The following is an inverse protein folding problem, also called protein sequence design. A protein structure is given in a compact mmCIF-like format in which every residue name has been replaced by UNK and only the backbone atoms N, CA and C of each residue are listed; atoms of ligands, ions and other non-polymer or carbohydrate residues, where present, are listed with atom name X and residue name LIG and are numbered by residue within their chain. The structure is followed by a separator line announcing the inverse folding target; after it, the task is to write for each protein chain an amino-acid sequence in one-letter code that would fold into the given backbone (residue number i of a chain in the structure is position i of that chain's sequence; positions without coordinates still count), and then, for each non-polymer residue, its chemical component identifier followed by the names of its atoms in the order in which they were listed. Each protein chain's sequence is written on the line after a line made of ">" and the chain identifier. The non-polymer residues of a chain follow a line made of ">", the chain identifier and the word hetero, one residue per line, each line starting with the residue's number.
data_IF_340802061974
#
_entry.id   IF_340802061974
#
_cell.length_a   1.000
_cell.length_b   1.000
_cell.length_c   1.000
_cell.angle_alpha   90.00
_cell.angle_beta   90.00
_cell.angle_gamma   90.00
#
_symmetry.space_group_name_H-M   'P 1'
#
loop_
_entity.id
_entity.type
_entity.pdbx_description
1 polymer ?
#
# COMPACT_ATOMS: atom_id res chain seq x y z
N UNK A 1 -12.01 9.51 -12.46
CA UNK A 1 -10.87 10.06 -13.52
C UNK A 1 -10.03 10.31 -12.43
N UNK A 2 -9.10 10.35 -13.09
CA UNK A 2 -7.76 10.58 -12.01
C UNK A 2 -7.08 11.98 -12.31
N UNK A 3 -7.48 12.62 -13.55
CA UNK A 3 -6.83 14.10 -13.65
C UNK A 3 -6.84 15.00 -13.03
N UNK A 4 -6.23 15.75 -12.26
CA UNK A 4 -5.90 16.88 -11.10
C UNK A 4 -6.28 16.21 -9.95
N UNK A 5 -6.27 15.14 -9.21
CA UNK A 5 -6.26 14.55 -8.41
C UNK A 5 -5.08 14.63 -7.58
N UNK A 6 -5.19 14.56 -6.37
CA UNK A 6 -4.30 13.97 -5.18
C UNK A 6 -3.91 12.42 -4.66
N UNK A 7 -3.22 12.12 -4.91
CA UNK A 7 -2.89 10.59 -4.26
C UNK A 7 -1.79 10.22 -3.65
N UNK A 8 -1.87 10.09 -2.55
CA UNK A 8 -0.99 9.83 -1.63
C UNK A 8 -0.62 8.42 -1.24
N UNK A 9 0.77 7.72 -1.96
CA UNK A 9 1.20 6.76 -1.46
C UNK A 9 2.12 6.56 -0.25
N UNK A 10 1.53 6.03 0.51
CA UNK A 10 2.24 5.55 2.07
C UNK A 10 3.36 4.50 1.96
N UNK A 11 4.31 4.98 1.85
CA UNK A 11 5.92 3.58 1.62
C UNK A 11 6.31 3.79 0.84
N UNK A 12 7.61 4.23 0.17
CA UNK A 12 8.01 4.93 -0.61
C UNK A 12 9.21 3.98 -0.92
N UNK A 13 9.00 2.45 -1.14
CA UNK A 13 9.83 1.33 -1.41
C UNK A 13 9.79 1.40 -3.00
N UNK A 14 10.61 -0.07 -3.39
CA UNK A 14 10.11 -0.82 -4.38
C UNK A 14 9.22 -0.31 -5.51
N UNK A 15 8.01 -0.73 -4.97
CA UNK A 15 6.52 -0.48 -4.72
C UNK A 15 5.96 0.59 -5.57
N UNK A 16 6.38 1.82 -3.96
CA UNK A 16 6.03 2.97 -4.04
C UNK A 16 6.77 3.87 -5.17
N UNK A 17 7.95 3.87 -5.50
CA UNK A 17 8.49 4.15 -6.29
C UNK A 17 8.45 3.66 -7.66
N UNK A 18 7.63 2.92 -8.34
CA UNK A 18 7.48 2.40 -9.58
C UNK A 18 6.10 2.89 -9.79
N UNK A 19 4.91 3.14 -8.54
CA UNK A 19 3.47 3.59 -8.58
C UNK A 19 3.69 5.15 -9.10
N UNK A 20 4.88 5.43 -8.26
CA UNK A 20 4.47 7.58 -8.62
C UNK A 20 4.48 7.79 -10.46
N UNK A 21 5.61 7.13 -11.24
CA UNK A 21 5.65 7.14 -12.71
C UNK A 21 4.09 7.03 -13.11
N UNK A 22 3.85 6.56 -12.65
CA UNK A 22 2.59 5.90 -13.33
C UNK A 22 1.11 6.72 -12.92
N UNK A 23 1.59 7.17 -11.54
CA UNK A 23 0.45 8.10 -10.99
C UNK A 23 0.47 9.65 -11.61
N UNK A 24 1.55 10.03 -12.02
CA UNK A 24 2.38 11.51 -12.87
C UNK A 24 1.82 11.24 -14.00
N UNK A 25 2.03 10.03 -14.95
CA UNK A 25 0.81 10.12 -16.03
C UNK A 25 -0.28 9.99 -16.34
N UNK A 26 -0.99 9.87 -15.54
CA UNK A 26 -2.01 10.57 -15.03
C UNK A 26 -2.57 11.81 -14.23
N UNK A 27 -1.62 12.93 -14.64
CA UNK A 27 -1.74 14.60 -14.57
C UNK A 27 -2.74 14.42 -13.23
N UNK A 28 -1.86 14.02 -12.18
CA UNK A 28 -2.07 13.85 -10.95
C UNK A 28 -1.34 14.75 -10.02
N UNK A 29 -1.82 14.89 -8.79
CA UNK A 29 -0.07 15.42 -7.80
C UNK A 29 -0.43 14.47 -6.58
N UNK A 30 1.16 13.88 -6.73
CA UNK A 30 1.34 12.92 -5.85
C UNK A 30 2.34 12.84 -4.33
N UNK A 31 1.73 13.08 -3.61
CA UNK A 31 2.18 12.92 -2.17
C UNK A 31 2.75 11.92 -1.47
N UNK A 32 3.76 11.87 -0.96
CA UNK A 32 4.66 10.79 -0.52
C UNK A 32 5.00 10.58 0.73
N UNK A 33 4.08 9.82 1.83
CA UNK A 33 4.93 9.06 3.49
C UNK A 33 5.57 8.14 3.35
N UNK A 34 6.63 8.37 3.83
CA UNK A 34 7.75 7.35 4.24
C UNK A 34 8.66 7.85 5.16
N UNK A 35 8.93 7.74 6.85
CA UNK A 35 9.66 8.51 7.31
C UNK A 35 10.79 7.96 7.40
N UNK A 36 11.52 6.80 6.69
CA UNK A 36 13.50 6.55 6.44
C UNK A 36 13.61 6.91 4.86
N UNK A 37 12.86 7.30 4.28
CA UNK A 37 13.33 7.68 2.86
C UNK A 37 13.80 9.06 3.21
N UNK A 38 14.88 9.91 2.61
CA UNK A 38 15.20 11.27 2.24
C UNK A 38 14.03 11.72 1.30
N UNK A 39 13.56 13.24 1.29
CA UNK A 39 12.79 13.85 0.85
C UNK A 39 13.13 14.10 -0.31
N UNK A 40 14.53 14.78 -0.45
CA UNK A 40 15.48 14.80 -1.96
C UNK A 40 15.20 13.26 -2.92
N UNK A 41 14.84 12.53 -2.47
CA UNK A 41 14.65 10.94 -2.94
C UNK A 41 13.31 10.97 -3.42
N UNK A 42 12.33 11.12 -3.14
CA UNK A 42 10.96 11.57 -3.40
C UNK A 42 10.34 12.99 -3.90
N UNK A 43 11.10 14.08 -3.96
CA UNK A 43 11.08 15.50 -5.28
C UNK A 43 11.96 14.84 -6.46
N UNK A 44 12.89 14.03 -6.34
CA UNK A 44 13.60 13.44 -7.58
C UNK A 44 13.00 12.43 -8.42
N UNK A 45 11.85 12.00 -7.62
CA UNK A 45 10.95 10.89 -8.26
C UNK A 45 9.65 11.82 -9.00
N UNK A 46 9.63 13.61 -8.62
CA UNK A 46 8.39 14.11 -8.61
C UNK A 46 7.16 13.93 -7.72
N UNK A 47 7.65 13.38 -6.68
CA UNK A 47 7.05 13.65 -5.18
C UNK A 47 6.74 14.80 -4.42
N UNK A 48 5.60 15.05 -4.00
CA UNK A 48 5.81 15.90 -3.10
C UNK A 48 5.80 15.47 -1.79
N UNK A 49 6.85 15.67 -0.66
CA UNK A 49 7.55 14.70 0.74
C UNK A 49 5.57 15.33 1.82
N UNK A 50 5.84 14.64 2.38
CA UNK A 50 4.75 14.92 3.54
C UNK A 50 5.18 14.05 5.19
N UNK A 51 5.14 15.29 5.84
CA UNK A 51 5.92 14.70 7.49
C UNK A 51 5.28 13.95 8.02
N UNK A 52 3.72 13.55 7.94
CA UNK A 52 3.29 12.65 8.55
C UNK A 52 2.12 11.82 7.70
N UNK A 53 1.36 11.00 7.99
CA UNK A 53 0.48 9.97 6.90
C UNK A 53 -1.13 11.28 7.32
N UNK A 54 -1.26 11.56 8.38
CA UNK A 54 -2.18 12.37 8.57
C UNK A 54 -2.48 14.03 7.37
N UNK A 55 -0.83 14.52 7.31
CA UNK A 55 -0.99 15.34 6.18
C UNK A 55 -1.53 15.27 4.95
N UNK A 56 -0.77 13.76 4.49
CA UNK A 56 -1.29 13.20 3.19
C UNK A 56 -2.79 12.58 3.58
N UNK A 57 -3.79 12.09 4.27
CA UNK A 57 -4.61 11.88 4.30
C UNK A 57 -5.47 13.26 4.48
N UNK A 58 -5.33 14.16 4.53
CA UNK A 58 -6.01 15.34 4.53
C UNK A 58 -6.06 15.75 3.18
N UNK A 59 -5.48 15.65 2.37
CA UNK A 59 -4.92 16.14 0.64
C UNK A 59 -5.64 14.66 0.09
N UNK A 60 -5.38 13.83 0.14
CA UNK A 60 -5.22 12.97 -0.73
C UNK A 60 -6.96 12.58 -1.59
N UNK A 61 -7.18 12.01 -2.69
CA UNK A 61 -8.27 11.51 -3.30
C UNK A 61 -8.50 9.96 -3.39
N UNK A 62 -7.50 9.70 -3.17
CA UNK A 62 -6.72 8.50 -3.83
C UNK A 62 -5.77 7.94 -2.42
N UNK A 63 -5.75 7.06 -1.76
CA UNK A 63 -4.37 6.58 -1.12
C UNK A 63 -3.88 4.82 -0.95
N UNK A 64 -2.84 4.86 -1.80
CA UNK A 64 -2.08 3.65 -1.71
C UNK A 64 -1.44 3.38 -0.67
N UNK A 65 -1.20 2.13 0.42
CA UNK A 65 0.06 1.49 0.98
C UNK A 65 0.41 0.30 0.50
N UNK A 66 1.88 0.75 0.30
CA UNK A 66 2.96 0.42 0.12
C UNK A 66 4.48 -0.21 1.24
N UNK A 67 4.09 0.27 2.76
CA UNK A 67 4.82 -0.44 3.89
C UNK A 67 4.09 -1.40 4.51
N UNK A 68 5.65 -2.19 4.95
CA UNK A 68 5.25 -3.40 5.51
C UNK A 68 4.35 -3.58 6.74
N UNK A 69 3.97 -4.68 7.69
CA UNK A 69 3.34 -4.60 8.75
C UNK A 69 4.36 -4.92 10.17
N UNK A 70 4.32 -4.02 10.20
CA UNK A 70 5.41 -3.42 11.83
C UNK A 70 3.98 -2.72 12.77
N UNK A 71 4.68 -2.96 14.21
CA UNK A 71 4.24 -2.14 15.22
C UNK A 71 3.63 -0.71 15.18
N UNK A 72 4.33 -0.17 14.00
CA UNK A 72 4.22 1.56 14.02
C UNK A 72 3.42 1.89 12.84
N UNK A 73 3.17 0.46 12.05
CA UNK A 73 2.20 0.77 10.64
C UNK A 73 0.70 -0.43 11.40
N UNK A 74 1.13 -1.12 12.48
CA UNK A 74 -0.68 -1.62 12.59
C UNK A 74 -1.30 -0.70 13.31
N UNK A 75 -2.54 -0.88 12.54
CA UNK A 75 -3.70 0.07 12.86
C UNK A 75 -3.36 1.20 12.29
N UNK A 76 -2.40 1.74 11.44
CA UNK A 76 -2.34 2.90 11.03
C UNK A 76 -3.53 3.94 10.49
N UNK A 77 -4.28 3.17 9.75
CA UNK A 77 -5.51 3.52 8.84
C UNK A 77 -6.37 3.27 10.14
N UNK A 78 -7.42 4.10 10.88
CA UNK A 78 -8.04 3.66 11.78
C UNK A 78 -9.19 4.85 11.60
N UNK A 79 -10.46 4.72 12.95
CA UNK A 79 -11.41 5.41 12.48
C UNK A 79 -11.23 6.94 12.80
N UNK A 80 -9.77 7.31 13.61
CA UNK A 80 -9.43 8.75 13.52
C UNK A 80 -8.57 9.01 12.57
N UNK A 81 -7.75 8.41 11.91
CA UNK A 81 -7.35 8.87 10.73
C UNK A 81 -8.07 8.60 9.36
N UNK A 82 -9.20 7.67 9.48
CA UNK A 82 -10.47 7.70 8.40
C UNK A 82 -11.08 8.59 8.37
N UNK A 83 -11.23 9.35 9.57
CA UNK A 83 -12.30 10.88 9.68
C UNK A 83 -11.24 11.89 9.08
N UNK A 84 -9.86 12.05 8.99
CA UNK A 84 -9.38 12.81 8.40
C UNK A 84 -9.46 13.13 6.91
N UNK A 85 -9.54 12.00 5.96
CA UNK A 85 -9.97 11.78 4.82
C UNK A 85 -11.21 13.02 4.15
N UNK A 86 -10.93 12.88 2.80
CA UNK A 86 -12.07 13.50 2.04
C UNK A 86 -13.22 12.85 1.90
N UNK A 87 -14.27 12.94 2.03
CA UNK A 87 -15.28 12.12 1.94
C UNK A 87 -15.63 11.25 0.64
N UNK A 88 -15.11 11.75 -0.16
CA UNK A 88 -14.76 11.45 -1.78
C UNK A 88 -13.89 10.18 -1.98
N UNK A 89 -13.03 10.39 -0.83
CA UNK A 89 -11.77 9.76 -1.42
C UNK A 89 -11.55 7.97 -0.90
N UNK A 90 -10.72 7.28 -1.87
CA UNK A 90 -11.05 5.69 -2.16
C UNK A 90 -9.31 5.47 -0.89
N UNK A 91 -9.62 4.62 -0.78
CA UNK A 91 -8.28 3.71 0.29
C UNK A 91 -7.97 2.46 -0.59
N UNK A 92 -6.86 2.15 -1.03
CA UNK A 92 -6.21 0.65 -1.70
C UNK A 92 -5.04 0.06 -1.14
N UNK A 93 -5.31 -1.28 -0.58
CA UNK A 93 -4.60 -1.84 0.30
C UNK A 93 -3.78 -3.11 -0.73
N UNK A 94 -2.72 -2.95 -1.04
CA UNK A 94 -2.64 -4.34 -1.53
C UNK A 94 -0.73 -4.77 -0.99
N UNK A 95 -0.64 -4.55 0.44
CA UNK A 95 0.69 -4.17 1.26
C UNK A 95 0.57 -5.39 1.42
N UNK A 96 -0.33 -5.07 3.00
CA UNK A 96 -0.35 -6.44 4.04
C UNK A 96 -1.58 -6.01 4.76
N UNK A 97 -2.30 -7.40 5.38
CA UNK A 97 -3.24 -6.74 6.10
C UNK A 97 -3.06 -6.18 7.60
N UNK A 98 -3.99 -5.46 8.14
CA UNK A 98 -3.63 -5.20 9.84
C UNK A 98 -3.01 -3.91 9.80
N UNK A 99 -2.62 -3.49 8.70
CA UNK A 99 -2.31 -2.09 8.65
C UNK A 99 -3.54 -0.63 8.19
N UNK A 100 -4.53 -1.42 7.73
CA UNK A 100 -5.99 -0.56 8.13
C UNK A 100 -6.46 -1.90 9.03
N UNK A 101 -7.58 -0.86 10.53
CA UNK A 101 -7.82 -1.82 10.88
C UNK A 101 -9.56 -1.89 10.10
N UNK A 102 -10.15 -3.06 10.06
CA UNK A 102 -10.41 -3.53 9.75
C UNK A 102 -12.37 -3.24 10.06
N UNK A 103 -12.17 -3.41 11.27
CA UNK A 103 -13.93 -2.80 11.90
C UNK A 103 -14.22 -1.55 11.45
N UNK A 104 -12.89 -0.91 11.45
CA UNK A 104 -12.59 0.88 11.47
C UNK A 104 -13.37 1.15 10.13
N UNK A 105 -12.41 0.41 8.97
CA UNK A 105 -12.91 0.59 7.98
C UNK A 105 -14.36 0.15 7.44
N UNK A 106 -15.22 -0.51 7.83
CA UNK A 106 -16.33 -0.93 7.73
C UNK A 106 -17.32 0.06 8.03
N UNK A 107 -16.97 0.66 9.39
CA UNK A 107 -17.45 1.74 10.13
C UNK A 107 -17.45 2.76 9.13
N UNK A 108 -16.36 3.19 9.05
CA UNK A 108 -16.09 4.38 8.12
C UNK A 108 -16.95 4.37 7.07
N UNK A 109 -16.90 3.27 6.00
CA UNK A 109 -17.98 3.21 4.79
C UNK A 109 -19.28 3.02 4.64
N UNK A 110 -19.88 2.54 6.37
CA UNK A 110 -21.06 3.04 6.76
C UNK A 110 -21.47 4.13 6.94
N UNK A 111 -20.86 5.07 7.13
CA UNK A 111 -21.05 6.60 7.82
C UNK A 111 -20.60 7.01 6.79
N UNK A 112 -20.11 6.81 5.62
CA UNK A 112 -20.34 7.64 4.64
C UNK A 112 -18.75 8.91 4.81
N UNK A 113 -17.94 8.56 5.92
CA UNK A 113 -16.73 9.26 5.79
C UNK A 113 -16.11 9.31 4.89
N UNK A 114 -15.81 8.13 3.79
CA UNK A 114 -14.69 7.96 2.94
C UNK A 114 -15.64 7.01 1.19
N UNK A 115 -15.68 7.25 0.28
CA UNK A 115 -15.85 6.85 -0.75
C UNK A 115 -16.45 5.54 -0.89
N UNK A 116 -14.94 4.82 -0.68
CA UNK A 116 -14.71 3.50 -0.85
C UNK A 116 -13.44 2.41 -0.64
N UNK A 117 -13.27 1.33 -1.06
CA UNK A 117 -12.00 0.55 -0.30
C UNK A 117 -11.47 -0.37 -1.60
N UNK A 118 -10.45 -0.55 -1.81
CA UNK A 118 -9.72 -1.55 -2.68
C UNK A 118 -8.66 -2.61 -1.60
N UNK A 119 -9.28 -3.84 -1.35
CA UNK A 119 -8.47 -4.41 -0.32
C UNK A 119 -7.60 -5.66 -0.82
N UNK A 120 -6.70 -6.21 -0.82
CA UNK A 120 -6.07 -7.52 -1.52
C UNK A 120 -5.62 -8.44 -0.46
N UNK A 121 -5.63 -7.96 0.67
CA UNK A 121 -4.81 -8.27 2.33
C UNK A 121 -5.58 -8.03 3.34
N UNK A 122 -5.31 -9.38 4.42
CA UNK A 122 -6.53 -8.87 5.14
C UNK A 122 -5.99 -9.40 6.72
N UNK A 123 -6.38 -9.41 7.50
CA UNK A 123 -5.56 -9.54 9.03
C UNK A 123 -5.62 -11.15 9.14
N UNK A 124 -6.91 -11.92 8.73
CA UNK A 124 -6.51 -12.91 8.87
C UNK A 124 -6.77 -13.67 6.91
N UNK A 125 -5.55 -14.81 6.85
CA UNK A 125 -5.64 -14.86 4.79
C UNK A 125 -5.97 -16.50 5.46
N UNK A 126 -6.51 -17.38 4.82
CA UNK A 126 -8.15 -16.71 4.40
C UNK A 126 -9.11 -16.11 5.24
N UNK A 127 -9.73 -14.85 4.30
CA UNK A 127 -10.82 -14.13 5.14
C UNK A 127 -11.68 -14.35 5.65
N UNK A 128 -11.52 -14.39 7.31
CA UNK A 128 -13.35 -14.86 7.65
C UNK A 128 -14.51 -14.62 7.49
N UNK A 129 -14.98 -15.56 7.24
CA UNK A 129 -16.47 -15.20 6.41
C UNK A 129 -17.49 -14.53 7.46
N UNK A 130 -17.57 -14.34 8.87
CA UNK A 130 -18.22 -13.44 9.51
C UNK A 130 -17.43 -11.77 9.06
N UNK A 131 -16.48 -11.44 8.47
CA UNK A 131 -15.83 -10.33 8.11
C UNK A 131 -16.65 -9.24 7.92
N UNK A 132 -16.84 -8.36 8.36
CA UNK A 132 -18.15 -7.03 8.00
C UNK A 132 -17.75 -6.75 6.51
N UNK A 133 -16.49 -6.89 6.11
CA UNK A 133 -15.75 -6.27 4.85
C UNK A 133 -16.64 -6.76 3.85
N UNK A 134 -16.85 -8.15 3.76
CA UNK A 134 -17.59 -9.19 2.57
C UNK A 134 -18.87 -8.53 2.34
N UNK A 135 -19.62 -7.82 3.45
CA UNK A 135 -20.90 -7.47 2.76
C UNK A 135 -21.45 -6.00 2.78
N UNK A 136 -19.84 -5.72 2.80
CA UNK A 136 -20.02 -3.92 2.50
C UNK A 136 -19.99 -3.47 0.72
N UNK A 137 -20.92 -2.70 0.45
CA UNK A 137 -21.11 -2.77 -0.83
C UNK A 137 -20.15 -1.72 -1.77
N UNK A 138 -18.98 -0.69 -0.58
CA UNK A 138 -18.12 0.12 -1.32
C UNK A 138 -16.53 -0.39 -1.17
N UNK A 139 -16.71 -2.03 -0.86
CA UNK A 139 -15.36 -2.27 -0.83
C UNK A 139 -15.13 -2.85 -2.29
N UNK A 140 -14.02 -3.75 -2.60
CA UNK A 140 -13.30 -4.20 -3.94
C UNK A 140 -12.46 -5.17 -2.88
N UNK A 141 -12.81 -6.93 -2.99
CA UNK A 141 -12.16 -7.33 -2.34
C UNK A 141 -11.88 -8.32 -3.59
N UNK A 142 -9.80 -8.90 -3.38
CA UNK A 142 -9.73 -9.82 -3.87
C UNK A 142 -8.36 -10.73 -3.19
N UNK A 143 -8.11 -12.00 -3.28
CA UNK A 143 -7.60 -12.87 -2.40
C UNK A 143 -6.53 -13.13 -2.39
N UNK A 144 -5.62 -11.63 -2.17
CA UNK A 144 -4.27 -11.56 -2.18
C UNK A 144 -3.90 -11.97 -3.41
N UNK A 145 -4.39 -11.43 -4.35
CA UNK A 145 -3.65 -11.94 -6.03
C UNK A 145 -3.06 -11.10 -6.36
N UNK A 146 -2.89 -9.99 -6.04
CA UNK A 146 -2.27 -8.89 -6.94
C UNK A 146 -1.23 -9.31 -7.87
N UNK A 147 -0.50 -10.35 -8.04
CA UNK A 147 0.45 -10.56 -8.42
C UNK A 147 0.36 -11.98 -9.14
N UNK A 148 -0.47 -12.64 -9.52
CA UNK A 148 -1.62 -13.68 -9.95
C UNK A 148 -1.51 -13.18 -11.63
N UNK A 149 -0.42 -12.98 -12.14
CA UNK A 149 -0.48 -13.08 -13.57
C UNK A 149 0.45 -14.09 -14.05
N UNK A 150 0.41 -14.65 -15.13
CA UNK A 150 1.12 -15.55 -15.82
C UNK A 150 2.86 -15.01 -15.83
N UNK A 151 2.78 -13.92 -16.71
CA UNK A 151 4.28 -13.32 -16.62
C UNK A 151 4.59 -13.47 -15.30
N UNK A 152 4.11 -12.78 -14.22
CA UNK A 152 4.84 -12.24 -12.98
C UNK A 152 5.43 -13.70 -11.85
N UNK A 153 4.28 -14.97 -11.91
CA UNK A 153 4.37 -16.21 -11.72
C UNK A 153 5.92 -16.89 -12.02
N UNK A 154 5.96 -16.73 -13.63
CA UNK A 154 7.04 -16.83 -14.42
C UNK A 154 8.31 -16.72 -14.09
N UNK A 155 8.02 -14.74 -13.97
CA UNK A 155 9.30 -14.41 -13.28
C UNK A 155 9.60 -14.67 -11.84
N UNK A 156 8.85 -14.93 -11.01
CA UNK A 156 9.03 -15.36 -9.57
C UNK A 156 9.77 -16.49 -10.06
N UNK A 157 9.22 -17.64 -10.22
CA UNK A 157 10.25 -18.69 -10.35
C UNK A 157 11.37 -18.67 -10.91
N UNK A 158 11.61 -18.03 -11.88
CA UNK A 158 12.81 -17.74 -12.69
C UNK A 158 13.78 -16.90 -11.40
N UNK A 159 13.60 -16.09 -10.80
CA UNK A 159 13.99 -15.44 -9.86
C UNK A 159 14.58 -15.49 -8.91
N UNK A 160 13.62 -16.79 -8.64
CA UNK A 160 14.24 -17.26 -6.80
C UNK A 160 14.47 -18.28 -7.36
N UNK A 161 14.84 -19.50 -8.42
CA UNK A 161 16.14 -20.62 -8.35
C UNK A 161 17.03 -19.72 -8.82
N UNK A 162 17.26 -18.61 -9.92
CA UNK A 162 18.48 -18.07 -9.90
C UNK A 162 19.15 -17.30 -8.25
N UNK A 163 17.84 -16.75 -7.68
CA UNK A 163 18.75 -16.18 -5.97
C UNK A 163 19.24 -17.78 -5.75
N UNK A 164 18.96 -18.98 -5.30
CA UNK A 164 19.50 -19.79 -5.22
C UNK A 164 20.59 -20.43 -5.71
N UNK A 165 20.84 -20.28 -6.96
CA UNK A 165 21.93 -20.72 -7.68
C UNK A 165 22.91 -19.81 -7.20
N UNK A 166 22.79 -18.53 -7.25
CA UNK A 166 23.56 -17.00 -7.54
C UNK A 166 24.00 -17.20 -5.56
N UNK A 167 23.21 -17.80 -4.61
CA UNK A 167 23.41 -18.01 -3.30
C UNK A 167 24.63 -18.88 -3.04
N UNK A 168 24.48 -20.50 -3.71
CA UNK A 168 25.76 -20.99 -3.42
C UNK A 168 26.83 -20.93 -4.51
N UNK A 169 26.41 -20.30 -5.91
CA UNK A 169 27.95 -19.81 -6.05
C UNK A 169 28.90 -18.26 -5.34
N UNK A 170 27.90 -18.00 -4.70
CA UNK A 170 28.57 -16.54 -3.90
C UNK A 170 28.54 -15.63 -4.74
N UNK A 171 27.16 -15.31 -5.53
CA UNK A 171 27.32 -14.39 -6.38
C UNK A 171 26.16 -13.76 -6.00
N UNK A 172 25.36 -14.02 -5.49
CA UNK A 172 24.09 -13.31 -5.03
C UNK A 172 23.59 -12.16 -4.62
N UNK A 173 23.12 -11.06 -4.95
CA UNK A 173 22.94 -9.64 -4.80
C UNK A 173 22.52 -9.17 -3.35
N UNK A 174 23.67 -8.42 -2.67
CA UNK A 174 23.41 -8.86 -1.35
C UNK A 174 22.27 -7.68 -1.21
N UNK A 175 21.79 -7.08 -1.92
CA UNK A 175 20.44 -6.01 -2.07
C UNK A 175 19.36 -7.05 -1.97
N UNK A 176 19.45 -8.48 -2.25
CA UNK A 176 18.19 -9.41 -1.84
C UNK A 176 18.30 -10.25 -1.05
N UNK A 177 18.97 -9.87 -0.10
CA UNK A 177 19.23 -10.59 1.38
C UNK A 177 18.28 -9.76 2.25
N UNK A 178 17.59 -10.65 2.61
CA UNK A 178 16.49 -10.12 3.76
C UNK A 178 17.87 -10.30 4.79
N UNK A 179 17.73 -9.20 5.26
CA UNK A 179 18.23 -9.44 6.87
C UNK A 179 17.13 -9.22 7.81
N UNK A 180 17.32 -10.55 8.52
CA UNK A 180 16.67 -11.35 9.37
C UNK A 180 17.38 -10.34 10.53
N UNK A 181 16.62 -9.56 11.18
CA UNK A 181 16.58 -9.16 12.81
C UNK A 181 16.18 -10.23 13.51
N UNK A 182 17.10 -10.58 14.09
CA UNK A 182 16.99 -11.89 15.32
C UNK A 182 15.77 -10.60 16.45
N UNK A 183 14.92 -10.91 16.72
CA UNK A 183 14.28 -10.63 17.95
C UNK A 183 15.26 -11.28 19.26
#
# INVERSE_FOLDING_TARGET
>A
EMLNKNILIAGFGRIGKKLISRCLAFDTKVYVYDPFVDEKIIKGHGGINVNSIAEGLKVADYVSLHMPLTSESKDLINISTLKQMKKNAIIVNTARGGIINENDLDKALRENLIFGAGLDVFINEPINLDNPLLKNKKVILSPHSATFTDECTSRMGIETTKNIIDFFDNKIDKSMIVKIWLI
#
